data_IF_388368793175
#
_entry.id   IF_388368793175
#
_cell.length_a   1.000
_cell.length_b   1.000
_cell.length_c   1.000
_cell.angle_alpha   90.00
_cell.angle_beta   90.00
_cell.angle_gamma   90.00
#
_symmetry.space_group_name_H-M   'P 1'
#
loop_
_entity.id
_entity.type
_entity.pdbx_description
1 polymer ?
#
# COMPACT_ATOMS: atom_id res chain seq x y z
N UNK A 1 -3.86 20.13 -32.93
CA UNK A 1 -4.15 19.59 -31.60
C UNK A 1 -2.20 19.24 -30.14
N UNK A 2 -2.12 20.34 -29.96
CA UNK A 2 -0.98 19.89 -29.07
C UNK A 2 -1.50 18.67 -28.16
N UNK A 3 -0.32 17.99 -28.45
CA UNK A 3 -0.74 16.68 -26.89
C UNK A 3 0.10 16.94 -25.81
N UNK A 4 -0.27 17.15 -24.83
CA UNK A 4 0.69 17.37 -23.26
C UNK A 4 0.59 16.82 -22.44
N UNK A 5 2.15 16.25 -22.23
CA UNK A 5 2.89 15.00 -21.12
C UNK A 5 2.89 15.70 -19.72
N UNK A 6 1.51 15.14 -18.94
CA UNK A 6 1.68 14.73 -17.48
C UNK A 6 2.43 13.97 -16.71
N UNK A 7 3.38 14.18 -16.24
CA UNK A 7 4.03 12.86 -15.57
C UNK A 7 3.35 12.87 -14.24
N UNK A 8 3.21 11.76 -13.20
CA UNK A 8 2.87 11.73 -12.10
C UNK A 8 3.91 10.68 -11.71
N UNK A 9 4.92 11.25 -10.42
CA UNK A 9 6.12 10.04 -9.84
C UNK A 9 5.64 9.79 -8.66
N UNK A 10 5.40 8.57 -8.42
CA UNK A 10 4.89 8.00 -7.24
C UNK A 10 3.41 7.68 -7.17
N UNK A 11 2.93 5.91 -7.53
CA UNK A 11 1.49 5.49 -7.56
C UNK A 11 1.09 5.27 -6.08
N UNK A 12 1.10 6.07 -5.32
CA UNK A 12 0.51 6.32 -3.73
C UNK A 12 -1.05 6.53 -3.94
N UNK A 13 -1.57 7.15 -2.92
CA UNK A 13 -3.11 7.70 -2.56
C UNK A 13 -2.61 8.90 -3.49
N UNK A 14 -2.09 9.95 -3.17
CA UNK A 14 -2.05 10.99 -3.82
C UNK A 14 -1.71 11.10 -5.14
N UNK A 15 -0.96 10.32 -5.70
CA UNK A 15 -0.87 10.41 -7.16
C UNK A 15 -1.98 8.94 -7.80
N UNK A 16 -2.94 8.25 -7.68
CA UNK A 16 -3.51 7.73 -7.68
C UNK A 16 -4.70 8.93 -8.15
N UNK A 17 -5.39 9.44 -6.59
CA UNK A 17 -6.38 10.92 -6.61
C UNK A 17 -5.82 12.16 -7.58
N UNK A 18 -4.37 12.16 -7.72
CA UNK A 18 -4.45 12.90 -8.84
C UNK A 18 -4.93 12.62 -10.60
N UNK A 19 -4.08 11.31 -10.97
CA UNK A 19 -4.72 11.00 -11.90
C UNK A 19 -6.06 10.76 -12.31
N UNK A 20 -7.26 9.99 -11.10
CA UNK A 20 -8.31 10.62 -11.32
C UNK A 20 -9.26 11.63 -11.77
N UNK A 21 -8.48 13.08 -10.55
CA UNK A 21 -8.77 14.25 -10.59
C UNK A 21 -8.57 14.75 -12.04
N UNK A 22 -7.27 14.58 -12.40
CA UNK A 22 -6.92 14.58 -14.30
C UNK A 22 -8.14 14.67 -15.17
N UNK A 23 -8.13 12.88 -15.40
CA UNK A 23 -9.06 11.98 -15.87
C UNK A 23 -10.28 12.77 -16.20
N UNK A 24 -10.91 13.39 -14.95
CA UNK A 24 -12.37 13.48 -14.57
C UNK A 24 -12.61 14.92 -14.86
N UNK A 25 -11.54 15.53 -15.37
CA UNK A 25 -11.84 17.34 -15.68
C UNK A 25 -11.66 17.14 -17.18
N UNK A 26 -10.47 16.50 -17.88
CA UNK A 26 -10.07 16.80 -19.07
C UNK A 26 -11.50 16.71 -20.17
N UNK A 27 -11.55 17.96 -20.91
CA UNK A 27 -12.64 17.75 -21.81
C UNK A 27 -12.28 17.67 -23.40
N UNK A 28 -12.74 18.03 -24.15
CA UNK A 28 -12.28 17.35 -25.60
C UNK A 28 -11.39 18.05 -26.11
N UNK A 29 -11.31 19.51 -25.47
CA UNK A 29 -10.41 20.57 -26.60
C UNK A 29 -8.78 20.42 -26.04
N UNK A 30 -8.32 19.15 -25.08
CA UNK A 30 -6.57 18.88 -25.13
C UNK A 30 -6.34 17.80 -24.76
N UNK A 31 -5.51 17.25 -25.73
CA UNK A 31 -5.17 15.44 -25.40
C UNK A 31 -3.94 15.48 -24.52
N UNK A 32 -4.19 15.33 -23.59
CA UNK A 32 -3.28 14.88 -22.57
C UNK A 32 -2.84 13.35 -22.83
N UNK A 33 -1.53 13.41 -22.22
CA UNK A 33 -0.94 11.91 -22.46
C UNK A 33 -0.60 11.91 -21.00
N UNK A 34 -1.31 10.65 -20.01
CA UNK A 34 -0.41 11.42 -18.90
C UNK A 34 0.56 9.99 -18.48
N UNK A 35 1.40 9.45 -17.72
CA UNK A 35 2.64 8.62 -17.16
C UNK A 35 2.69 8.87 -16.24
N UNK A 36 2.51 7.91 -15.68
CA UNK A 36 2.51 6.89 -14.24
C UNK A 36 4.25 6.48 -14.06
N UNK A 37 4.79 7.04 -13.06
CA UNK A 37 6.49 6.25 -12.85
C UNK A 37 6.67 6.30 -11.61
N UNK A 38 6.69 4.74 -11.38
CA UNK A 38 6.57 4.21 -10.29
C UNK A 38 7.68 2.84 -10.04
N UNK A 39 8.43 2.92 -8.73
CA UNK A 39 9.40 1.61 -8.86
C UNK A 39 8.69 0.50 -9.19
N UNK A 40 7.27 0.33 -8.36
CA UNK A 40 6.84 -1.08 -8.21
C UNK A 40 5.89 -1.30 -9.37
N UNK A 41 5.75 -2.65 -9.82
CA UNK A 41 4.76 -2.59 -10.87
C UNK A 41 3.04 -2.68 -10.63
N UNK A 42 2.64 -2.31 -9.34
CA UNK A 42 1.49 -2.49 -8.55
C UNK A 42 0.80 -1.54 -7.67
N UNK A 43 0.23 -0.90 -7.27
CA UNK A 43 -0.03 -0.23 -6.31
C UNK A 43 -0.40 -1.27 -4.76
N UNK A 44 0.68 -0.81 -3.73
CA UNK A 44 0.44 -1.16 -2.68
C UNK A 44 -0.94 -0.33 -1.64
N UNK A 45 -2.22 -0.99 -1.08
CA UNK A 45 -2.84 -0.53 -0.37
C UNK A 45 -2.18 -1.04 1.45
N UNK A 46 -1.05 0.53 1.79
CA UNK A 46 -0.62 0.58 2.98
C UNK A 46 -2.10 0.49 3.72
N UNK A 47 -3.08 0.87 3.49
CA UNK A 47 -3.94 0.69 4.61
C UNK A 47 -4.28 -0.75 5.57
N UNK A 48 -4.15 -1.71 4.40
CA UNK A 48 -4.13 -3.00 4.64
C UNK A 48 -2.82 -3.72 4.46
N UNK A 49 -2.08 -3.21 5.10
CA UNK A 49 -0.39 -3.69 5.94
C UNK A 49 -0.58 -4.87 6.96
N UNK A 50 -1.20 -4.70 8.05
CA UNK A 50 -1.84 -5.27 8.60
C UNK A 50 -2.25 -7.00 8.25
N UNK A 51 -3.08 -7.03 7.29
CA UNK A 51 -3.26 -8.37 6.67
C UNK A 51 -2.23 -9.57 6.70
N UNK A 52 -0.80 -9.05 5.95
CA UNK A 52 -0.24 -10.22 5.69
C UNK A 52 0.78 -9.97 7.52
N UNK A 53 0.15 -9.42 8.51
CA UNK A 53 0.72 -9.84 10.20
C UNK A 53 -0.18 -10.87 10.08
N UNK A 54 -1.33 -10.84 9.98
CA UNK A 54 -2.54 -11.81 10.58
C UNK A 54 -3.18 -12.65 9.62
N UNK A 55 -2.98 -13.20 8.41
CA UNK A 55 -3.85 -13.63 7.28
C UNK A 55 -2.63 -14.64 6.29
N UNK A 56 -2.33 -15.40 6.72
CA UNK A 56 -1.35 -16.52 5.19
C UNK A 56 -2.06 -16.17 4.10
N UNK A 57 -0.67 -16.02 3.30
CA UNK A 57 -1.46 -15.50 1.75
C UNK A 57 -2.35 -14.39 1.77
N UNK A 58 -2.30 -12.98 2.37
CA UNK A 58 -3.45 -12.39 2.20
C UNK A 58 -2.30 -11.36 1.19
N UNK A 59 -2.77 -10.94 -0.07
CA UNK A 59 -2.53 -9.84 -0.88
C UNK A 59 -2.84 -8.42 -0.64
N UNK A 60 -2.30 -7.79 -0.93
CA UNK A 60 -2.62 -6.06 -0.57
C UNK A 60 -2.33 -5.46 -1.85
N UNK A 61 -1.78 -6.43 -2.94
CA UNK A 61 -1.05 -5.41 -4.17
C UNK A 61 -2.34 -5.39 -5.01
N UNK A 62 -2.26 -4.37 -6.17
CA UNK A 62 -3.64 -4.28 -7.01
C UNK A 62 -2.67 -4.22 -8.36
N UNK A 63 -2.48 -4.52 -9.29
CA UNK A 63 -2.02 -4.25 -10.44
C UNK A 63 -2.53 -2.92 -11.12
N UNK A 64 -1.61 -2.21 -11.70
CA UNK A 64 -1.96 -0.72 -12.26
C UNK A 64 -2.87 -1.08 -13.33
N UNK A 65 -3.22 -1.91 -13.97
CA UNK A 65 -4.27 -2.14 -14.69
C UNK A 65 -5.58 -2.65 -14.47
N UNK A 66 -5.49 -2.94 -13.20
CA UNK A 66 -6.86 -2.89 -12.22
C UNK A 66 -7.49 -1.86 -11.73
N UNK A 67 -6.43 -0.53 -11.69
CA UNK A 67 -6.47 0.59 -11.27
C UNK A 67 -7.30 1.51 -12.12
N UNK A 68 -6.61 1.57 -13.53
CA UNK A 68 -6.53 2.15 -14.44
C UNK A 68 -6.96 1.50 -16.00
N UNK A 69 -7.69 1.01 -16.38
CA UNK A 69 -8.49 -0.27 -17.17
C UNK A 69 -7.49 0.52 -18.40
N UNK A 70 -7.76 1.75 -18.69
CA UNK A 70 -7.57 2.22 -20.27
C UNK A 70 -6.87 4.08 -19.87
N UNK A 71 -6.08 4.72 -20.57
CA UNK A 71 -5.74 5.98 -20.70
C UNK A 71 -4.41 6.43 -19.68
N UNK A 72 -3.85 5.17 -19.39
CA UNK A 72 -2.58 5.62 -18.88
C UNK A 72 -1.24 4.85 -19.08
N UNK A 73 0.03 5.01 -19.50
CA UNK A 73 1.24 4.78 -19.38
C UNK A 73 1.98 4.41 -17.82
N UNK A 74 2.18 3.18 -17.81
CA UNK A 74 3.06 3.51 -16.93
C UNK A 74 4.58 3.20 -17.27
N UNK A 75 5.67 3.51 -16.45
CA UNK A 75 6.67 3.13 -16.65
C UNK A 75 7.37 2.59 -15.15
N UNK A 76 7.76 1.54 -14.97
CA UNK A 76 8.53 1.05 -14.05
C UNK A 76 9.50 1.32 -13.43
N UNK A 77 10.26 2.52 -12.79
CA UNK A 77 11.34 3.18 -12.55
C UNK A 77 11.55 4.25 -11.30
N UNK A 78 12.58 4.73 -10.87
CA UNK A 78 12.42 5.44 -9.99
C UNK A 78 13.24 6.84 -10.52
N UNK A 79 12.00 7.49 -10.19
CA UNK A 79 12.51 9.23 -10.59
C UNK A 79 13.85 9.61 -9.67
N UNK A 80 15.04 9.89 -10.09
CA UNK A 80 16.40 10.17 -9.50
C UNK A 80 16.40 11.81 -9.48
N UNK A 81 16.23 12.77 -10.55
CA UNK A 81 16.22 13.76 -10.17
C UNK A 81 14.99 14.82 -11.17
N UNK A 82 14.59 15.85 -10.87
CA UNK A 82 13.57 16.34 -11.89
C UNK A 82 14.56 17.87 -12.13
N UNK A 83 14.78 17.93 -13.28
CA UNK A 83 15.37 19.34 -13.94
C UNK A 83 14.19 20.31 -14.86
N UNK A 84 13.96 21.50 -14.02
CA UNK A 84 12.12 22.18 -14.17
C UNK A 84 12.78 23.32 -15.55
N UNK A 85 14.18 23.93 -15.34
CA UNK A 85 14.36 24.15 -16.50
C UNK A 85 14.60 23.47 -17.77
N UNK A 86 14.84 22.51 -17.91
CA UNK A 86 14.73 22.18 -19.23
C UNK A 86 13.30 21.06 -19.32
N UNK A 87 12.54 20.85 -18.49
CA UNK A 87 11.50 20.22 -17.97
C UNK A 87 12.01 18.68 -18.26
N UNK A 88 12.67 18.11 -17.69
CA UNK A 88 12.84 16.54 -18.10
C UNK A 88 13.15 15.97 -16.70
N UNK A 89 12.64 14.86 -16.39
CA UNK A 89 12.96 14.32 -15.67
C UNK A 89 13.95 12.86 -15.98
N UNK A 90 15.16 12.55 -14.66
CA UNK A 90 15.84 11.62 -14.99
C UNK A 90 15.28 10.23 -14.27
N UNK A 91 15.41 9.18 -14.65
CA UNK A 91 14.53 8.01 -14.06
C UNK A 91 15.49 6.67 -14.33
N UNK A 92 15.81 5.96 -13.42
CA UNK A 92 16.33 4.60 -13.66
C UNK A 92 15.88 3.31 -13.44
N UNK A 93 15.07 2.62 -14.55
CA UNK A 93 14.83 1.64 -15.13
C UNK A 93 14.58 0.77 -14.42
N UNK A 94 13.80 -0.58 -14.31
CA UNK A 94 14.07 -1.97 -13.72
C UNK A 94 15.19 -2.52 -14.85
N UNK A 95 16.13 -2.06 -15.66
CA UNK A 95 16.42 -2.59 -16.60
C UNK A 95 17.99 -2.27 -15.93
N UNK A 96 17.77 -1.30 -15.02
CA UNK A 96 19.28 -0.76 -14.47
C UNK A 96 19.39 0.71 -15.43
N UNK A 97 18.82 0.67 -16.73
CA UNK A 97 19.10 2.26 -17.44
C UNK A 97 18.52 3.20 -16.99
N UNK A 98 19.41 4.72 -17.60
CA UNK A 98 19.29 5.59 -17.12
C UNK A 98 18.24 6.15 -18.46
N UNK A 99 17.50 6.76 -17.98
CA UNK A 99 16.14 7.50 -18.92
C UNK A 99 15.42 8.76 -18.34
N UNK A 100 15.57 9.45 -19.39
CA UNK A 100 15.47 10.72 -19.21
C UNK A 100 14.33 11.02 -20.56
N UNK A 101 12.94 11.76 -19.62
CA UNK A 101 11.73 12.43 -19.95
C UNK A 101 11.34 13.19 -19.97
N UNK A 102 11.06 13.77 -21.13
CA UNK A 102 10.41 15.52 -21.29
C UNK A 102 9.18 15.22 -20.83
N UNK A 103 8.57 16.37 -20.04
CA UNK A 103 7.28 16.68 -19.64
C UNK A 103 6.66 18.33 -19.84
N UNK A 104 5.31 18.70 -20.02
CA UNK A 104 4.93 19.42 -19.83
C UNK A 104 4.60 20.13 -18.19
N UNK A 105 4.13 18.75 -17.76
CA UNK A 105 3.56 18.88 -16.21
C UNK A 105 3.88 17.99 -15.48
N UNK A 106 4.49 17.98 -14.43
CA UNK A 106 5.13 16.80 -13.23
C UNK A 106 4.10 16.88 -11.96
N UNK A 107 3.95 16.07 -11.33
CA UNK A 107 3.07 15.95 -10.16
C UNK A 107 4.20 14.62 -9.73
N UNK A 108 4.71 15.81 -8.26
CA UNK A 108 5.21 14.36 -7.23
C UNK A 108 4.49 14.09 -5.93
N UNK A 109 4.33 12.57 -6.05
CA UNK A 109 3.65 12.18 -4.92
C UNK A 109 4.49 10.59 -4.81
N UNK A 110 5.45 10.79 -4.46
CA UNK A 110 6.48 9.66 -3.81
C UNK A 110 6.22 9.73 -2.52
N UNK A 111 5.54 10.06 -1.52
CA UNK A 111 4.94 9.82 -0.30
C UNK A 111 6.24 10.49 0.56
N UNK A 112 6.66 9.19 1.60
CA UNK A 112 7.83 9.59 2.20
C UNK A 112 8.35 7.77 2.63
N UNK A 113 9.38 8.22 3.73
CA UNK A 113 10.15 6.73 3.43
C UNK A 113 9.96 6.59 5.26
N UNK A 114 10.24 5.34 6.09
CA UNK A 114 10.29 4.95 7.34
C UNK A 114 11.93 5.47 7.81
N UNK A 115 12.38 6.43 8.52
CA UNK A 115 14.07 6.25 8.93
C UNK A 115 13.94 4.98 9.69
N UNK A 116 14.97 4.23 9.69
CA UNK A 116 15.12 2.78 10.05
C UNK A 116 15.47 3.24 11.61
N UNK A 117 15.23 2.63 12.53
CA UNK A 117 15.76 2.59 14.04
C UNK A 117 16.91 1.49 14.10
N UNK A 118 17.73 1.83 15.02
CA UNK A 118 18.47 0.65 15.32
C UNK A 118 17.84 -0.82 15.42
N UNK A 119 18.34 -2.10 14.64
CA UNK A 119 17.48 -3.25 14.74
C UNK A 119 17.91 -3.93 16.29
N UNK A 120 19.08 -3.68 16.96
CA UNK A 120 18.82 -4.18 18.55
C UNK A 120 18.07 -3.56 19.56
N UNK A 121 17.19 -2.43 18.84
CA UNK A 121 16.28 -1.74 19.81
C UNK A 121 14.96 -2.62 20.11
N UNK A 122 15.21 -3.70 19.06
CA UNK A 122 13.45 -4.70 19.11
C UNK A 122 12.69 -4.03 18.29
N UNK A 123 11.75 -4.70 18.16
CA UNK A 123 10.60 -4.81 17.45
C UNK A 123 10.60 -4.35 15.45
N UNK A 124 9.51 -5.13 14.90
CA UNK A 124 9.22 -5.25 13.37
C UNK A 124 8.50 -4.23 12.64
N UNK A 125 9.13 -3.08 12.10
CA UNK A 125 7.90 -1.87 11.55
C UNK A 125 7.07 -2.28 10.83
N UNK A 126 5.95 -2.04 10.70
CA UNK A 126 5.12 -2.47 9.75
C UNK A 126 4.80 -1.82 8.44
N UNK A 127 6.04 -1.10 7.85
CA UNK A 127 6.29 -0.56 6.40
C UNK A 127 6.30 -1.50 4.95
N UNK A 128 5.80 -2.87 4.82
CA UNK A 128 5.96 -3.98 4.00
C UNK A 128 5.10 -4.90 3.86
N UNK A 129 4.66 -5.40 3.49
CA UNK A 129 3.66 -6.35 3.15
C UNK A 129 4.87 -7.70 3.88
N UNK A 130 6.14 -7.71 3.06
CA UNK A 130 7.31 -8.64 3.67
C UNK A 130 7.57 -8.43 5.18
N UNK A 131 7.59 -7.28 5.45
CA UNK A 131 7.53 -7.26 7.66
C UNK A 131 6.23 -7.70 8.06
N UNK A 132 4.78 -7.59 7.59
CA UNK A 132 4.01 -8.38 7.98
C UNK A 132 4.06 -9.77 7.73
N UNK A 133 4.67 -10.25 7.05
CA UNK A 133 4.76 -11.75 6.60
C UNK A 133 6.13 -12.28 7.73
N UNK A 134 6.47 -11.35 8.37
CA UNK A 134 8.03 -11.44 9.14
C UNK A 134 7.20 -11.47 10.56
N UNK A 135 6.34 -10.83 10.67
CA UNK A 135 5.57 -10.76 11.90
C UNK A 135 4.64 -11.73 12.03
N UNK A 136 3.95 -12.47 10.88
CA UNK A 136 2.99 -13.36 11.18
C UNK A 136 3.53 -14.97 11.65
N UNK A 137 5.12 -15.30 11.24
CA UNK A 137 5.85 -16.16 11.60
C UNK A 137 5.68 -16.48 13.15
N UNK A 138 6.38 -15.34 14.07
CA UNK A 138 6.66 -15.81 15.51
C UNK A 138 5.23 -16.11 15.96
N UNK A 139 4.83 -15.12 15.61
CA UNK A 139 2.84 -14.38 16.36
C UNK A 139 2.47 -16.18 16.28
N UNK A 140 2.12 -16.84 15.28
CA UNK A 140 1.43 -18.01 14.80
C UNK A 140 2.76 -19.26 15.49
N UNK A 141 3.76 -19.02 15.44
CA UNK A 141 3.98 -20.37 16.31
C UNK A 141 4.57 -20.35 17.54
N UNK A 142 4.02 -19.26 18.09
CA UNK A 142 3.77 -19.28 19.52
C UNK A 142 2.26 -19.31 19.93
N UNK A 143 0.96 -19.10 19.31
CA UNK A 143 0.06 -18.63 19.84
C UNK A 143 -0.55 -21.06 19.14
N UNK A 144 0.31 -21.32 17.98
CA UNK A 144 -0.55 -22.81 17.87
C UNK A 144 0.31 -23.84 19.34
N UNK A 145 1.52 -22.98 20.19
CA UNK A 145 1.88 -23.80 21.02
C UNK A 145 1.01 -23.53 22.19
N UNK A 146 0.11 -22.47 22.10
CA UNK A 146 0.12 -22.05 23.67
C UNK A 146 -1.15 -21.76 23.77
N UNK A 147 -2.01 -22.74 22.67
CA UNK A 147 -3.17 -22.90 22.50
C UNK A 147 -4.18 -22.90 23.88
N UNK A 148 -3.86 -23.53 24.86
CA UNK A 148 -4.72 -23.31 26.46
C UNK A 148 -4.28 -22.29 27.25
N UNK A 149 -3.62 -21.37 26.67
CA UNK A 149 -3.88 -19.90 27.45
C UNK A 149 -4.66 -18.80 26.48
N UNK A 150 -4.87 -19.22 25.46
CA UNK A 150 -5.33 -18.46 24.35
C UNK A 150 -7.10 -18.63 25.04
N UNK A 151 -7.26 -19.71 25.19
CA UNK A 151 -9.18 -20.28 25.69
C UNK A 151 -9.38 -19.30 27.12
N UNK A 152 -8.01 -19.47 28.11
CA UNK A 152 -8.27 -18.94 29.04
C UNK A 152 -7.74 -17.27 28.94
N UNK A 153 -7.17 -16.78 28.17
CA UNK A 153 -7.41 -15.64 28.32
C UNK A 153 -8.54 -14.93 27.72
N UNK A 154 -9.41 -15.57 26.60
CA UNK A 154 -10.73 -15.02 26.13
C UNK A 154 -11.78 -15.60 27.25
N UNK A 155 -11.62 -16.25 28.33
CA UNK A 155 -12.54 -17.31 29.12
C UNK A 155 -12.26 -15.86 30.19
N UNK A 156 -10.85 -15.46 30.68
CA UNK A 156 -10.47 -14.12 31.77
C UNK A 156 -11.30 -12.90 31.33
N UNK A 157 -11.20 -12.54 29.71
CA UNK A 157 -11.78 -11.83 29.43
C UNK A 157 -13.23 -11.36 29.14
N UNK A 158 -13.68 -12.16 29.10
CA UNK A 158 -15.26 -12.71 28.84
C UNK A 158 -16.10 -12.32 30.62
N UNK A 159 -15.17 -13.55 31.13
CA UNK A 159 -15.55 -13.02 32.86
C UNK A 159 -15.39 -12.05 33.31
N UNK A 160 -14.72 -11.29 33.12
CA UNK A 160 -14.51 -10.00 33.42
C UNK A 160 -15.35 -9.03 33.05
N UNK A 161 -15.68 -8.88 31.73
CA UNK A 161 -16.92 -8.25 31.16
C UNK A 161 -18.42 -8.30 31.55
N UNK A 162 -18.66 -9.67 31.03
CA UNK A 162 -19.35 -10.77 32.29
C UNK A 162 -20.11 -9.68 33.83
N UNK A 163 -18.89 -9.72 34.40
CA UNK A 163 -18.91 -9.31 35.94
C UNK A 163 -19.24 -7.91 35.55
N UNK A 164 -18.46 -7.42 34.67
CA UNK A 164 -18.79 -5.36 34.94
C UNK A 164 -20.42 -5.09 34.12
N UNK A 165 -20.75 -5.63 33.27
CA UNK A 165 -21.75 -5.35 33.00
C UNK A 165 -23.18 -6.13 32.83
N UNK A 166 -23.10 -7.14 33.89
CA UNK A 166 -24.44 -8.51 34.08
C UNK A 166 -25.29 -8.73 32.68
N UNK A 167 -24.33 -8.92 31.82
CA UNK A 167 -25.26 -9.81 30.37
C UNK A 167 -24.00 -10.13 29.78
N UNK A 168 -24.02 -11.46 29.34
CA UNK A 168 -23.17 -12.67 28.75
C UNK A 168 -22.90 -12.00 27.72
N UNK A 169 -21.27 -11.96 27.14
CA UNK A 169 -20.61 -10.88 26.37
C UNK A 169 -20.88 -11.47 24.74
N UNK A 170 -21.60 -12.61 24.87
CA UNK A 170 -21.94 -13.19 23.40
C UNK A 170 -22.87 -12.28 22.66
N UNK A 171 -23.48 -11.52 23.38
CA UNK A 171 -24.47 -10.19 22.80
C UNK A 171 -23.86 -9.24 22.04
N UNK A 172 -22.53 -9.01 22.42
CA UNK A 172 -21.59 -8.05 21.59
C UNK A 172 -20.98 -8.65 20.78
N UNK A 173 -20.98 -9.70 20.02
CA UNK A 173 -20.01 -10.07 19.04
C UNK A 173 -20.93 -10.64 17.98
N UNK A 174 -21.17 -9.72 17.02
CA UNK A 174 -21.52 -9.85 15.81
C UNK A 174 -21.16 -11.30 15.27
N UNK A 175 -22.38 -11.84 14.24
CA UNK A 175 -22.56 -13.27 14.54
C UNK A 175 -21.52 -13.67 13.51
N UNK A 176 -20.69 -14.70 14.53
CA UNK A 176 -19.87 -16.16 13.68
C UNK A 176 -19.06 -16.01 12.39
N UNK A 177 -17.94 -15.63 12.99
CA UNK A 177 -16.69 -15.76 11.41
C UNK A 177 -16.89 -17.30 11.66
N UNK A 178 -17.46 -18.31 10.72
CA UNK A 178 -17.17 -19.74 10.48
C UNK A 178 -16.08 -19.90 9.88
N UNK A 179 -14.72 -19.59 10.27
CA UNK A 179 -13.22 -20.54 9.26
C UNK A 179 -14.27 -21.77 9.06
N UNK A 180 -14.60 -22.18 7.55
CA UNK A 180 -14.07 -23.18 7.25
C UNK A 180 -12.69 -24.00 7.28
N UNK A 181 -12.78 -25.09 7.37
CA UNK A 181 -11.03 -25.95 7.47
C UNK A 181 -10.82 -26.06 5.78
#
# INVERSE_FOLDING_TARGET
MSTLTCIIIGGGYAGIHAIRSIQRRMGQTVRLRIILVDPSPYHVQKVLLFKPAAIKNSTIKIPWKKIFPTNLKVIQGAVTSINHVDKVIHLKETSDEDNTLAYDIAVVAVGSVFQSVDSNKGGIPLISAEHGNKIYIPYNKEMLTNYSHYYLMKLRFTQTVEARFQQPFDQYILPKWSFVS
#
